data_IF_537560437311
#
_entry.id   IF_537560437311
#
_cell.length_a   1.000
_cell.length_b   1.000
_cell.length_c   1.000
_cell.angle_alpha   90.00
_cell.angle_beta   90.00
_cell.angle_gamma   90.00
#
_symmetry.space_group_name_H-M   'P 1'
#
loop_
_entity.id
_entity.type
_entity.pdbx_description
1 polymer ?
#
# COMPACT_ATOMS: atom_id res chain seq x y z
N UNK A 1 6.28 19.76 5.32
CA UNK A 1 6.47 19.25 7.01
C UNK A 1 5.97 18.02 6.66
N UNK A 2 6.64 16.97 7.40
CA UNK A 2 6.56 14.99 7.04
C UNK A 2 5.37 15.18 8.01
N UNK A 3 4.30 14.22 7.48
CA UNK A 3 3.26 13.75 8.63
C UNK A 3 3.67 12.62 9.30
N UNK A 4 4.57 11.17 8.37
CA UNK A 4 4.84 10.22 8.89
C UNK A 4 5.57 10.32 10.12
N UNK A 5 5.31 9.60 10.96
CA UNK A 5 6.26 9.06 12.43
C UNK A 5 7.26 8.81 12.18
N UNK A 6 8.36 9.45 12.95
CA UNK A 6 9.83 9.18 12.61
C UNK A 6 10.09 7.61 12.25
N UNK A 7 9.36 7.05 13.75
CA UNK A 7 9.91 5.38 13.49
C UNK A 7 9.35 4.78 12.18
N UNK A 8 8.22 4.79 11.33
CA UNK A 8 8.07 4.25 10.35
C UNK A 8 8.93 5.00 9.32
N UNK A 9 8.92 6.58 9.28
CA UNK A 9 10.27 6.83 8.29
C UNK A 9 11.67 6.16 8.56
N UNK A 10 11.96 6.04 9.62
CA UNK A 10 13.36 5.45 10.19
C UNK A 10 13.35 3.80 9.44
N UNK A 11 12.39 2.84 9.74
CA UNK A 11 11.74 1.95 8.97
C UNK A 11 11.63 1.66 7.73
N UNK A 12 11.66 2.76 7.08
CA UNK A 12 11.13 3.03 5.24
C UNK A 12 12.92 3.04 4.70
N UNK A 13 13.66 3.96 5.30
CA UNK A 13 14.92 4.18 5.06
C UNK A 13 16.25 3.01 5.33
N UNK A 14 15.61 2.73 6.20
CA UNK A 14 16.57 1.63 6.85
C UNK A 14 16.42 0.03 6.11
N UNK A 15 15.24 0.09 5.27
CA UNK A 15 14.72 -0.92 4.30
C UNK A 15 15.38 -0.50 2.63
N UNK A 16 15.48 0.86 2.44
CA UNK A 16 16.37 1.21 1.51
C UNK A 16 14.88 1.09 0.35
N UNK A 17 13.90 0.98 0.91
CA UNK A 17 12.81 1.64 0.56
C UNK A 17 12.01 3.16 -0.20
N UNK A 18 12.55 3.75 -1.34
CA UNK A 18 11.94 4.91 -1.88
C UNK A 18 10.46 4.85 -1.11
N UNK A 19 10.45 6.20 -1.02
CA UNK A 19 8.88 6.36 -0.15
C UNK A 19 8.90 7.98 -0.67
N UNK A 20 7.18 8.38 -0.75
CA UNK A 20 6.67 9.66 -0.55
C UNK A 20 5.71 9.76 -0.17
N UNK A 21 5.80 10.60 1.24
CA UNK A 21 4.45 11.63 1.41
C UNK A 21 3.71 12.52 0.64
N UNK A 22 2.44 12.31 0.35
CA UNK A 22 1.56 13.17 -0.27
C UNK A 22 0.23 13.42 0.58
N UNK A 23 0.02 14.83 0.38
CA UNK A 23 -1.30 15.07 1.06
C UNK A 23 -2.01 15.65 0.10
N UNK A 24 -3.06 14.99 -0.46
CA UNK A 24 -4.20 15.13 -1.85
C UNK A 24 -5.89 15.76 -1.19
N UNK A 25 -5.25 17.11 -0.94
CA UNK A 25 -6.92 17.70 -0.48
C UNK A 25 -7.06 17.34 0.96
N UNK A 26 -6.41 17.30 1.94
CA UNK A 26 -6.44 16.83 3.20
C UNK A 26 -5.84 15.06 3.88
N UNK A 27 -6.36 14.23 2.17
CA UNK A 27 -6.14 13.05 2.35
C UNK A 27 -4.98 12.83 2.45
N UNK A 28 -4.12 11.67 3.24
CA UNK A 28 -2.41 11.80 3.22
C UNK A 28 -2.28 10.31 2.70
N UNK A 29 -1.28 10.07 2.28
CA UNK A 29 -1.07 8.81 1.77
C UNK A 29 0.44 8.66 1.70
N UNK A 30 1.31 7.80 1.73
CA UNK A 30 2.39 7.48 1.53
C UNK A 30 2.96 6.32 0.13
N UNK A 31 3.32 6.92 -1.03
CA UNK A 31 3.49 6.24 -2.00
C UNK A 31 4.86 5.18 -1.89
N UNK A 32 4.97 4.29 -2.17
CA UNK A 32 6.11 3.41 -2.46
C UNK A 32 6.69 2.76 -4.04
N UNK A 33 7.32 3.77 -4.66
CA UNK A 33 7.20 3.38 -6.12
C UNK A 33 8.03 2.36 -5.84
N UNK A 34 8.07 1.64 -7.48
CA UNK A 34 9.00 0.42 -7.76
C UNK A 34 8.78 -0.54 -6.78
N UNK A 35 7.98 -0.76 -6.11
CA UNK A 35 7.73 -1.94 -4.88
C UNK A 35 7.46 -3.27 -5.86
N UNK A 36 8.86 -4.11 -5.27
CA UNK A 36 8.69 -5.76 -6.17
C UNK A 36 7.64 -6.56 -6.27
N UNK A 37 7.19 -6.92 -7.05
CA UNK A 37 6.40 -7.99 -6.93
C UNK A 37 6.70 -9.34 -7.12
N UNK A 38 5.79 -10.53 -6.91
CA UNK A 38 5.93 -11.94 -6.89
C UNK A 38 6.10 -12.04 -8.35
N UNK A 39 7.73 -13.04 -8.55
CA UNK A 39 7.85 -13.14 -9.76
C UNK A 39 6.92 -14.15 -10.62
N UNK A 40 6.28 -13.96 -12.08
CA UNK A 40 5.56 -14.59 -13.13
C UNK A 40 4.07 -14.74 -12.50
N UNK A 41 4.07 -13.42 -11.13
CA UNK A 41 2.46 -13.53 -10.86
C UNK A 41 1.23 -12.07 -11.66
N UNK A 42 2.33 -11.35 -11.70
CA UNK A 42 1.76 -10.28 -12.31
C UNK A 42 1.96 -10.08 -13.81
N UNK A 43 0.86 -8.78 -13.95
CA UNK A 43 2.04 -8.88 -15.97
C UNK A 43 2.63 -7.82 -15.57
N UNK A 44 2.80 -7.23 -14.27
CA UNK A 44 4.61 -6.37 -14.31
C UNK A 44 5.22 -7.04 -13.46
N UNK A 45 6.27 -6.53 -13.03
CA UNK A 45 7.59 -6.83 -11.72
C UNK A 45 7.47 -6.01 -10.84
N UNK A 46 6.94 -5.29 -11.23
CA UNK A 46 7.33 -3.77 -10.11
C UNK A 46 6.30 -3.48 -10.19
N UNK A 47 5.39 -2.56 -8.92
CA UNK A 47 4.17 -1.20 -9.44
C UNK A 47 4.45 -0.51 -7.95
N UNK A 48 3.36 1.16 -8.00
CA UNK A 48 3.58 1.89 -6.95
C UNK A 48 2.96 1.36 -5.79
N UNK A 49 2.58 1.54 -4.60
CA UNK A 49 1.62 1.09 -3.47
C UNK A 49 1.64 2.21 -2.76
N UNK A 50 0.17 2.60 -2.96
CA UNK A 50 -0.06 3.44 -2.32
C UNK A 50 -0.92 2.89 -0.84
N UNK A 51 -0.53 3.62 0.44
CA UNK A 51 -1.16 3.29 1.27
C UNK A 51 -1.67 4.91 2.18
N UNK A 52 -2.90 4.86 1.98
CA UNK A 52 -3.68 6.22 2.67
C UNK A 52 -3.63 6.13 4.04
N UNK A 53 -2.98 6.76 5.16
CA UNK A 53 -2.99 7.33 6.26
C UNK A 53 -4.71 7.91 6.39
N UNK A 54 -4.98 7.39 7.70
CA UNK A 54 -6.07 7.43 8.52
C UNK A 54 -5.76 8.99 9.18
N UNK A 55 -6.78 9.87 9.99
CA UNK A 55 -6.83 10.46 10.95
C UNK A 55 -6.61 9.83 12.00
N UNK A 56 -5.28 10.22 12.88
CA UNK A 56 -4.85 9.67 14.62
C UNK A 56 -4.16 8.61 13.72
N UNK A 57 -3.33 8.32 12.35
CA UNK A 57 -2.44 7.27 12.38
C UNK A 57 -1.31 7.60 13.49
N UNK A 58 -0.23 7.02 13.73
CA UNK A 58 -0.25 5.58 13.72
C UNK A 58 -1.48 4.61 14.98
N UNK A 59 -2.16 5.37 15.85
CA UNK A 59 -3.13 4.70 16.80
C UNK A 59 -4.34 3.98 15.69
N UNK A 60 -4.65 4.32 14.28
CA UNK A 60 -5.19 4.27 13.92
C UNK A 60 -4.94 3.72 12.54
N UNK A 61 -5.40 2.64 12.33
CA UNK A 61 -4.93 1.24 11.28
C UNK A 61 -5.24 1.96 10.01
N UNK A 62 -4.37 1.78 9.21
CA UNK A 62 -4.16 1.96 7.54
C UNK A 62 -5.79 0.84 7.02
N UNK A 63 -6.61 1.20 6.36
CA UNK A 63 -7.33 0.18 5.62
C UNK A 63 -7.00 -0.73 4.81
N UNK A 64 -6.79 -0.45 3.53
CA UNK A 64 -6.45 -0.68 2.37
C UNK A 64 -4.98 -0.38 1.74
N UNK A 65 -4.52 -1.05 0.93
CA UNK A 65 -3.66 -0.40 0.02
C UNK A 65 -3.98 -0.20 -1.00
N UNK A 66 -3.39 0.63 -2.58
CA UNK A 66 -3.77 0.73 -3.89
C UNK A 66 -2.32 0.37 -4.29
N UNK A 67 -2.66 -0.11 -5.64
CA UNK A 67 -1.91 -0.26 -7.16
C UNK A 67 -1.82 0.63 -7.82
N UNK A 68 -0.31 0.85 -8.60
CA UNK A 68 -0.76 1.01 -9.94
C UNK A 68 0.78 1.07 -10.24
N UNK A 69 0.63 0.20 -11.68
CA UNK A 69 -0.57 0.02 -12.53
C UNK A 69 -1.11 -0.61 -11.63
N UNK A 70 -2.90 -0.91 -12.44
CA UNK A 70 -3.42 -1.93 -11.93
C UNK A 70 -3.16 -3.02 -12.26
N UNK A 71 -3.10 -4.13 -11.67
CA UNK A 71 -2.46 -5.65 -11.25
C UNK A 71 -3.51 -6.54 -11.80
N UNK A 72 -2.87 -7.40 -12.67
CA UNK A 72 -4.03 -8.23 -13.13
C UNK A 72 -2.76 -9.76 -13.10
N UNK A 73 -3.88 -11.27 -13.18
CA UNK A 73 -2.93 -12.01 -12.70
C UNK A 73 -2.24 -12.58 -13.94
N UNK A 74 -1.30 -13.43 -14.27
CA UNK A 74 -0.89 -13.70 -15.55
C UNK A 74 -1.33 -15.31 -16.00
N UNK A 75 -1.62 -16.21 -15.06
CA UNK A 75 -2.41 -17.18 -15.14
C UNK A 75 -4.05 -17.00 -15.74
N UNK A 76 -4.69 -16.33 -14.84
CA UNK A 76 -6.07 -16.20 -15.23
C UNK A 76 -6.66 -14.87 -16.56
N UNK A 77 -5.62 -14.19 -16.09
CA UNK A 77 -6.12 -12.55 -17.13
C UNK A 77 -7.20 -12.01 -15.98
N UNK A 78 -7.37 -11.85 -14.95
CA UNK A 78 -8.24 -11.49 -14.24
C UNK A 78 -7.16 -10.54 -13.03
N UNK A 79 -8.36 -9.69 -12.33
CA UNK A 79 -8.39 -9.20 -11.48
C UNK A 79 -7.75 -10.04 -9.92
N UNK A 80 -6.69 -9.45 -9.30
CA UNK A 80 -6.62 -10.31 -7.93
C UNK A 80 -7.96 -10.21 -6.91
N UNK A 81 -8.44 -10.95 -6.03
CA UNK A 81 -9.64 -10.89 -5.43
C UNK A 81 -9.59 -9.76 -4.47
N UNK A 82 -10.74 -9.36 -4.68
CA UNK A 82 -10.79 -8.08 -4.03
C UNK A 82 -10.44 -6.62 -4.38
N UNK A 83 -9.72 -6.93 -5.80
CA UNK A 83 -8.52 -5.99 -6.29
C UNK A 83 -9.88 -5.02 -7.76
N UNK A 84 -10.77 -5.08 -7.81
CA UNK A 84 -11.22 -4.89 -9.23
C UNK A 84 -12.21 -2.57 -9.42
N UNK A 85 -11.71 -2.52 -7.85
CA UNK A 85 -12.38 -1.21 -7.87
C UNK A 85 -11.36 0.23 -7.60
N UNK A 86 -11.55 1.18 -8.63
CA UNK A 86 -10.95 2.29 -8.32
C UNK A 86 -10.68 3.06 -7.38
N UNK A 87 -9.82 3.70 -7.01
CA UNK A 87 -9.22 4.63 -5.94
C UNK A 87 -9.06 6.12 -6.53
N UNK A 88 -9.43 7.10 -6.84
CA UNK A 88 -8.81 8.59 -7.09
C UNK A 88 -8.02 9.09 -6.13
N UNK A 89 -6.53 8.96 -6.47
CA UNK A 89 -5.38 9.89 -5.59
C UNK A 89 -4.17 10.57 -6.31
N UNK A 90 -4.36 11.90 -6.40
CA UNK A 90 -3.19 12.69 -6.94
C UNK A 90 -3.49 12.81 -8.54
N UNK A 91 -4.62 12.59 -9.05
CA UNK A 91 -5.48 12.49 -10.27
C UNK A 91 -4.96 11.26 -10.95
N UNK A 92 -4.70 10.24 -9.90
CA UNK A 92 -4.33 9.15 -10.44
C UNK A 92 -5.80 7.95 -10.02
N UNK A 93 -5.89 6.75 -11.12
CA UNK A 93 -6.65 6.56 -10.57
C UNK A 93 -6.52 4.87 -10.01
N UNK A 94 -5.99 4.30 -8.72
CA UNK A 94 -5.48 3.19 -8.54
C UNK A 94 -6.05 2.26 -8.06
N UNK A 95 -5.41 1.11 -8.22
CA UNK A 95 -6.01 -0.73 -7.79
C UNK A 95 -6.57 -0.71 -6.45
N UNK A 96 -7.62 -0.52 -5.95
CA UNK A 96 -8.25 -0.28 -4.52
C UNK A 96 -7.84 -2.13 -4.03
N UNK A 97 -7.20 -2.13 -2.72
CA UNK A 97 -7.00 -4.05 -2.47
C UNK A 97 -7.70 -3.71 -1.10
N UNK A 98 -8.96 -4.79 -1.15
CA UNK A 98 -10.02 -4.72 0.05
C UNK A 98 -9.06 -5.69 0.82
N UNK A 99 -8.01 -5.31 1.70
CA UNK A 99 -7.71 -6.02 2.99
C UNK A 99 -7.56 -5.34 4.26
N UNK A 100 -8.26 -5.98 5.01
CA UNK A 100 -8.83 -5.22 6.59
C UNK A 100 -8.11 -5.73 7.40
N UNK A 101 -7.62 -4.59 8.70
CA UNK A 101 -7.17 -5.24 9.72
C UNK A 101 -7.94 -4.95 10.85
N UNK A 102 -8.40 -5.85 11.33
CA UNK A 102 -9.31 -6.21 12.45
C UNK A 102 -8.42 -6.11 14.40
N UNK A 103 -6.67 -6.73 13.70
CA UNK A 103 -5.71 -7.23 15.24
C UNK A 103 -4.76 -5.51 14.99
N UNK A 104 -5.44 -4.21 14.78
CA UNK A 104 -4.41 -3.79 14.78
C UNK A 104 -4.10 -3.27 16.30
N UNK A 105 -2.80 -2.70 16.72
CA UNK A 105 -2.16 -2.35 18.22
C UNK A 105 -1.55 -1.21 18.57
N UNK A 106 -2.71 0.04 18.45
CA UNK A 106 -2.41 1.25 18.86
C UNK A 106 -0.95 1.48 19.86
N UNK A 107 -0.24 2.60 19.12
CA UNK A 107 1.17 2.53 19.36
C UNK A 107 2.08 1.27 19.71
N UNK A 108 1.97 0.11 18.88
CA UNK A 108 2.84 -0.72 18.26
C UNK A 108 2.88 -1.31 16.89
N UNK A 109 1.94 -0.90 16.03
CA UNK A 109 2.05 -0.81 14.60
C UNK A 109 1.50 0.57 14.17
N UNK A 110 2.72 -0.22 13.13
CA UNK A 110 3.29 1.20 12.11
C UNK A 110 3.22 0.73 10.49
N UNK A 111 4.06 1.56 10.02
CA UNK A 111 4.35 1.15 8.32
C UNK A 111 4.44 -0.40 8.05
N UNK A 112 5.47 -0.73 9.16
CA UNK A 112 6.03 -2.10 8.82
C UNK A 112 4.66 -2.80 8.90
N UNK A 113 3.94 -3.19 9.59
CA UNK A 113 2.89 -4.04 9.49
C UNK A 113 2.02 -3.38 8.47
N UNK A 114 1.50 -2.58 8.27
CA UNK A 114 0.63 -2.35 6.90
C UNK A 114 1.96 -2.94 5.36
N UNK A 115 3.51 -3.10 5.22
CA UNK A 115 3.94 -3.58 4.39
C UNK A 115 3.97 -5.01 4.73
N UNK A 116 4.42 -5.54 5.51
CA UNK A 116 3.82 -6.62 5.75
C UNK A 116 2.60 -7.41 4.86
N UNK A 117 1.82 -6.67 5.51
CA UNK A 117 0.09 -6.75 4.92
C UNK A 117 0.33 -6.61 3.36
N UNK A 118 0.77 -5.99 2.73
CA UNK A 118 0.87 -6.22 1.67
C UNK A 118 1.79 -6.62 0.43
N UNK A 119 2.88 -7.20 1.51
CA UNK A 119 3.81 -8.39 0.85
C UNK A 119 2.90 -9.47 0.62
N UNK A 120 1.90 -10.04 1.91
CA UNK A 120 0.89 -11.11 2.03
C UNK A 120 0.06 -10.97 1.15
N UNK A 121 -0.51 -9.80 0.96
CA UNK A 121 -1.68 -9.80 -0.06
C UNK A 121 -1.51 -10.26 -1.19
N UNK A 122 0.11 -9.80 -1.96
CA UNK A 122 0.75 -10.04 -3.30
C UNK A 122 1.09 -11.38 -3.62
N UNK A 123 1.49 -11.66 -2.54
CA UNK A 123 1.86 -13.33 -2.33
C UNK A 123 0.90 -14.46 -2.22
N UNK A 124 -0.33 -14.10 -2.10
CA UNK A 124 -2.05 -14.34 -2.16
C UNK A 124 -2.96 -14.13 -2.96
N UNK A 125 -2.70 -13.67 -3.85
CA UNK A 125 -3.33 -13.00 -4.72
C UNK A 125 -3.59 -14.49 -5.75
N UNK A 126 -5.17 -14.36 -5.84
CA UNK A 126 -5.26 -15.37 -6.39
C UNK A 126 -6.79 -15.60 -6.69
#
# INVERSE_FOLDING_TARGET
MSFLPTADRRYLEERGLAFREVDDGGRKGVILPGFALPAAKFQVVEADILILLPCGYPDTAPDMFYALPWLSLVRSSRYPNCADQPQQFESQNWQRWSRHNNNWRPGIDGIWTMLKRVEQALQEAA
#
